data_IF_583548553523
#
_entry.id   IF_583548553523
#
_cell.length_a   1.000
_cell.length_b   1.000
_cell.length_c   1.000
_cell.angle_alpha   90.00
_cell.angle_beta   90.00
_cell.angle_gamma   90.00
#
_symmetry.space_group_name_H-M   'P 1'
#
loop_
_entity.id
_entity.type
_entity.pdbx_description
1 polymer ?
#
# COMPACT_ATOMS: atom_id res chain seq x y z
N UNK A 1 -8.91 -14.86 12.98
CA UNK A 1 -8.08 -14.09 12.29
C UNK A 1 -9.27 -13.33 10.67
N UNK A 2 -9.10 -12.49 10.42
CA UNK A 2 -9.63 -12.05 9.44
C UNK A 2 -8.96 -11.67 8.50
N UNK A 3 -8.91 -12.29 7.21
CA UNK A 3 -8.50 -12.09 5.89
C UNK A 3 -9.29 -10.85 5.02
N UNK A 4 -8.54 -9.35 4.88
CA UNK A 4 -9.40 -8.88 4.05
C UNK A 4 -8.87 -8.50 2.51
N UNK A 5 -8.87 -8.33 1.76
CA UNK A 5 -8.90 -7.85 -0.01
C UNK A 5 -9.16 -6.03 -0.08
N UNK A 6 -8.68 -5.60 -0.38
CA UNK A 6 -9.12 -4.03 -0.46
C UNK A 6 -8.85 -3.95 -2.10
N UNK A 7 -9.71 -3.17 -2.35
CA UNK A 7 -9.75 -2.62 -3.82
C UNK A 7 -9.28 -1.17 -4.05
N UNK A 8 -8.37 -0.57 -4.05
CA UNK A 8 -8.14 0.95 -4.32
C UNK A 8 -7.77 1.61 -5.36
N UNK A 9 -8.26 2.94 -5.84
CA UNK A 9 -7.92 3.30 -6.93
C UNK A 9 -7.54 5.20 -5.96
N UNK A 10 -5.71 5.24 -6.76
CA UNK A 10 -5.70 6.77 -6.18
C UNK A 10 -5.56 7.71 -7.57
N UNK A 11 -6.43 8.76 -7.82
CA UNK A 11 -6.26 9.88 -9.08
C UNK A 11 -5.18 10.02 -9.17
N UNK A 12 -5.04 10.69 -10.64
CA UNK A 12 -3.32 11.36 -10.27
C UNK A 12 -2.58 11.82 -9.63
N UNK A 13 -1.89 11.91 -9.09
CA UNK A 13 -1.30 12.83 -7.93
C UNK A 13 -1.28 12.05 -6.47
N UNK A 14 -2.38 11.27 -6.55
CA UNK A 14 -2.88 10.92 -5.07
C UNK A 14 -1.88 10.23 -4.25
N UNK A 15 -1.93 10.55 -2.99
CA UNK A 15 -0.91 9.72 -2.53
C UNK A 15 -1.54 9.39 -0.12
N UNK A 16 -0.91 8.63 0.12
CA UNK A 16 -1.03 8.34 1.24
C UNK A 16 -0.06 8.38 2.35
N UNK A 17 -0.12 9.41 3.10
CA UNK A 17 0.88 9.74 4.20
C UNK A 17 1.23 8.41 4.73
N UNK A 18 2.42 9.12 5.80
CA UNK A 18 2.87 7.98 6.11
C UNK A 18 1.93 6.98 7.14
N UNK A 19 2.21 5.86 7.50
CA UNK A 19 1.38 4.64 8.08
C UNK A 19 2.35 3.41 8.59
N UNK A 20 1.40 2.55 9.47
CA UNK A 20 1.55 1.41 9.36
C UNK A 20 0.57 -0.16 9.34
N UNK A 21 1.18 -0.95 9.02
CA UNK A 21 0.05 -2.05 9.66
C UNK A 21 0.45 -2.90 10.52
N UNK A 22 -0.29 -3.03 11.23
CA UNK A 22 -0.38 -3.66 12.58
C UNK A 22 -0.29 -5.83 12.33
N UNK A 23 -0.49 -5.76 10.67
CA UNK A 23 0.08 -7.30 10.45
C UNK A 23 0.80 -7.17 8.82
N UNK A 24 1.08 -8.53 8.63
CA UNK A 24 1.81 -8.18 6.88
C UNK A 24 1.00 -8.18 6.04
N UNK A 25 1.13 -7.22 4.75
CA UNK A 25 0.30 -7.13 3.80
C UNK A 25 0.80 -6.63 2.92
N UNK A 26 0.55 -7.03 1.69
CA UNK A 26 0.70 -7.35 0.74
C UNK A 26 0.13 -6.60 -1.30
N UNK A 27 0.84 -5.83 -1.21
CA UNK A 27 0.13 -4.70 -2.71
C UNK A 27 0.60 -5.56 -3.55
N UNK A 28 -0.43 -5.56 -5.07
CA UNK A 28 -0.32 -6.12 -6.32
C UNK A 28 -1.32 -4.81 -7.15
N UNK A 29 -0.47 -4.37 -8.18
CA UNK A 29 -0.40 -3.53 -9.31
C UNK A 29 -1.32 -3.86 -9.97
N UNK A 30 -2.48 -3.42 -9.89
CA UNK A 30 -3.87 -3.79 -11.37
C UNK A 30 -3.67 -3.10 -12.68
N UNK A 31 -3.37 -1.65 -12.32
CA UNK A 31 -3.12 -0.83 -13.26
C UNK A 31 -2.51 0.45 -12.43
N UNK A 32 -1.45 1.25 -13.96
CA UNK A 32 -1.08 2.20 -13.74
C UNK A 32 0.83 1.81 -13.01
N UNK A 33 0.90 2.70 -12.24
CA UNK A 33 2.52 2.63 -11.62
C UNK A 33 2.04 3.33 -10.37
N UNK A 34 2.69 2.34 -9.30
CA UNK A 34 2.67 3.48 -8.03
C UNK A 34 4.19 3.50 -7.17
N UNK A 35 4.59 4.16 -6.17
CA UNK A 35 5.56 3.74 -5.42
C UNK A 35 4.89 4.01 -4.27
N UNK A 36 5.96 2.89 -3.27
CA UNK A 36 5.99 2.68 -2.09
C UNK A 36 7.18 3.15 -1.83
N UNK A 37 7.35 3.75 -0.52
CA UNK A 37 8.74 3.81 0.33
C UNK A 37 8.91 3.23 1.83
N UNK A 38 9.17 2.33 2.09
CA UNK A 38 9.38 1.91 3.76
C UNK A 38 10.48 2.99 4.00
N UNK A 39 10.17 3.45 5.49
CA UNK A 39 11.49 4.33 5.91
C UNK A 39 12.41 3.51 6.37
N UNK A 40 13.85 4.75 5.90
CA UNK A 40 15.08 4.38 5.97
C UNK A 40 15.58 3.99 4.70
N UNK A 41 14.46 3.20 3.50
CA UNK A 41 14.84 2.68 2.51
C UNK A 41 14.69 3.27 0.76
N UNK A 42 15.11 3.17 0.14
CA UNK A 42 14.76 3.60 -1.32
C UNK A 42 13.38 3.35 -1.49
N UNK A 43 12.73 4.20 -2.19
CA UNK A 43 11.37 3.81 -2.70
C UNK A 43 11.68 2.57 -3.56
N UNK A 44 10.41 2.14 -4.21
CA UNK A 44 9.99 0.63 -4.58
C UNK A 44 8.75 1.33 -5.88
N UNK A 45 9.54 0.97 -6.99
CA UNK A 45 8.12 1.79 -8.28
C UNK A 45 7.55 0.15 -8.25
N UNK A 46 6.26 -0.33 -8.29
CA UNK A 46 5.62 -1.16 -9.01
C UNK A 46 4.60 -0.84 -10.27
N UNK A 47 4.25 -1.74 -10.85
CA UNK A 47 4.02 -1.60 -12.51
C UNK A 47 3.08 -2.56 -12.37
N UNK A 48 2.09 -2.65 -13.38
CA UNK A 48 0.91 -3.97 -13.15
C UNK A 48 1.10 -5.66 -13.33
N UNK A 49 1.22 -5.83 -12.23
CA UNK A 49 1.54 -7.51 -12.54
C UNK A 49 2.44 -7.48 -11.28
N UNK A 50 3.05 -6.63 -10.61
CA UNK A 50 3.95 -6.41 -9.26
C UNK A 50 3.39 -6.68 -8.18
N UNK A 51 4.16 -7.32 -7.09
CA UNK A 51 3.79 -6.95 -6.02
C UNK A 51 4.94 -7.03 -4.84
N UNK A 52 4.55 -6.44 -3.67
CA UNK A 52 5.56 -5.62 -2.56
C UNK A 52 4.75 -6.45 -0.87
N UNK A 53 5.62 -7.22 -0.68
CA UNK A 53 5.29 -7.12 0.91
C UNK A 53 6.05 -6.46 2.03
N UNK A 54 5.03 -6.05 2.76
CA UNK A 54 5.41 -4.79 3.74
C UNK A 54 5.15 -6.13 5.15
N UNK A 55 6.14 -5.91 6.34
CA UNK A 55 6.29 -6.74 7.72
C UNK A 55 5.77 -5.91 8.43
N UNK A 56 4.50 -6.37 8.98
CA UNK A 56 4.04 -5.72 10.47
C UNK A 56 5.38 -4.69 11.11
N UNK A 57 4.38 -3.33 11.47
CA UNK A 57 5.02 -2.33 11.78
C UNK A 57 6.01 -1.49 11.31
N UNK A 58 5.89 -1.92 9.68
CA UNK A 58 7.19 -1.06 9.11
C UNK A 58 6.47 0.31 8.63
N UNK A 59 6.77 1.32 8.51
CA UNK A 59 6.17 2.64 8.50
C UNK A 59 6.59 2.81 6.99
N UNK A 60 6.05 3.04 6.38
CA UNK A 60 5.70 3.25 4.89
C UNK A 60 4.95 4.59 4.38
N UNK A 61 5.15 5.12 3.45
CA UNK A 61 4.17 5.65 2.84
C UNK A 61 3.61 5.31 1.11
N UNK A 62 2.84 5.05 0.29
CA UNK A 62 2.94 4.80 -1.00
C UNK A 62 1.95 6.11 -2.14
N UNK A 63 2.58 6.67 -3.20
CA UNK A 63 1.87 7.35 -3.96
C UNK A 63 1.12 6.76 -5.21
N UNK A 64 0.37 7.57 -5.97
CA UNK A 64 0.44 7.88 -7.49
C UNK A 64 1.86 7.93 -7.96
N UNK A 65 2.60 7.30 -8.99
CA UNK A 65 3.49 7.55 -9.67
C UNK A 65 3.34 8.44 -10.87
N UNK A 66 1.93 8.68 -11.34
CA UNK A 66 1.57 9.46 -12.63
C UNK A 66 1.10 10.77 -12.02
N UNK A 67 1.01 11.94 -12.84
CA UNK A 67 0.23 12.58 -12.89
C UNK A 67 -1.19 12.84 -13.76
N UNK A 68 -1.26 11.73 -14.38
CA UNK A 68 -1.85 11.93 -15.74
C UNK A 68 -3.17 10.64 -15.68
N UNK A 69 -2.50 9.55 -15.16
CA UNK A 69 -3.10 7.89 -15.14
C UNK A 69 -2.92 7.90 -13.46
N UNK A 70 -4.27 7.25 -13.69
CA UNK A 70 -4.71 6.53 -12.46
C UNK A 70 -4.32 5.42 -12.09
N UNK A 71 -4.00 5.11 -10.51
CA UNK A 71 -3.50 3.69 -9.64
C UNK A 71 -4.15 2.53 -9.06
N UNK A 72 -4.49 1.90 -9.28
CA UNK A 72 -5.18 0.69 -9.60
C UNK A 72 -4.33 -0.51 -8.84
N UNK A 73 -4.44 -0.68 -7.20
CA UNK A 73 -3.85 -1.55 -6.85
C UNK A 73 -4.89 -2.78 -5.86
N UNK A 74 -4.31 -3.81 -5.46
CA UNK A 74 -5.40 -4.84 -4.45
C UNK A 74 -4.19 -4.93 -3.25
N UNK A 75 -4.62 -4.61 -2.11
CA UNK A 75 -4.23 -5.12 -0.86
C UNK A 75 -4.76 -6.00 0.44
N UNK A 76 -3.73 -7.06 0.43
CA UNK A 76 -4.25 -8.49 0.76
C UNK A 76 -3.71 -7.88 2.47
N UNK A 77 -4.28 -8.32 3.26
CA UNK A 77 -4.23 -8.10 4.96
C UNK A 77 -4.50 -9.50 5.70
N UNK A 78 -4.41 -9.95 6.47
CA UNK A 78 -4.87 -10.72 7.56
C UNK A 78 -4.27 -9.81 9.34
N UNK A 79 -5.80 -9.55 9.43
CA UNK A 79 -5.38 -8.99 10.94
C UNK A 79 -7.01 -9.87 12.02
N UNK A 80 -6.48 -9.61 12.96
CA UNK A 80 -7.16 -10.13 14.12
C UNK A 80 -8.83 -9.13 13.86
N UNK A 81 -9.61 -10.29 14.16
CA UNK A 81 -11.16 -10.04 14.28
C UNK A 81 -11.34 -8.18 14.74
N UNK A 82 -11.61 -7.37 13.85
CA UNK A 82 -12.38 -6.33 14.54
C UNK A 82 -11.04 -5.28 14.91
N UNK A 83 -9.79 -5.49 14.27
CA UNK A 83 -8.47 -4.84 14.63
C UNK A 83 -8.28 -3.42 13.13
N UNK A 84 -7.93 -2.87 13.24
CA UNK A 84 -7.78 -2.20 12.26
C UNK A 84 -6.60 -2.18 11.13
N UNK A 85 -6.66 -2.35 9.98
CA UNK A 85 -5.66 -2.46 9.36
C UNK A 85 -4.50 -1.41 8.57
N UNK A 86 -4.54 0.08 9.04
CA UNK A 86 -4.41 0.37 8.81
C UNK A 86 -3.89 1.54 10.19
N UNK A 87 -2.43 2.03 10.56
CA UNK A 87 -2.40 2.88 11.31
C UNK A 87 -1.96 4.24 11.06
N UNK A 88 -2.51 5.65 11.10
CA UNK A 88 -1.47 6.30 11.01
C UNK A 88 -0.79 6.95 11.59
N UNK A 89 0.69 7.47 11.57
CA UNK A 89 1.25 8.42 12.03
C UNK A 89 1.33 9.84 12.23
N UNK A 90 2.00 10.13 13.92
CA UNK A 90 1.39 11.46 14.19
C UNK A 90 2.20 12.31 13.68
#
# INVERSE_FOLDING_TARGET
KEFRVLHTTYAPGGQNPKHYHPSHVVFYVLEGSGVWQEEGKDPVTLKPGESLHVRPGMVHAHRNASTTEQLVFLEFVIVDKGQRSTVPMR
#
